data_IF_575808704265
#
_entry.id   IF_575808704265
#
_cell.length_a   1.000
_cell.length_b   1.000
_cell.length_c   1.000
_cell.angle_alpha   90.00
_cell.angle_beta   90.00
_cell.angle_gamma   90.00
#
_symmetry.space_group_name_H-M   'P 1'
#
loop_
_entity.id
_entity.type
_entity.pdbx_description
1 polymer ?
#
# COMPACT_ATOMS: atom_id res chain seq x y z
N UNK A 1 -2.74 -14.52 6.77
CA UNK A 1 -3.68 -13.84 5.87
C UNK A 1 -3.38 -12.36 6.19
N UNK A 2 -3.33 -11.39 5.58
CA UNK A 2 -3.28 -9.68 5.81
C UNK A 2 -4.55 -9.16 5.58
N UNK A 3 -5.33 -8.91 6.18
CA UNK A 3 -7.07 -8.08 5.87
C UNK A 3 -6.83 -6.68 5.07
N UNK A 4 -7.46 -6.58 4.23
CA UNK A 4 -7.91 -5.25 3.26
C UNK A 4 -7.11 -3.94 3.87
N UNK A 5 -8.31 -3.93 4.87
CA UNK A 5 -7.58 -2.91 6.08
C UNK A 5 -6.43 -2.66 6.28
N UNK A 6 -5.35 -3.68 6.68
CA UNK A 6 -3.94 -4.11 7.10
C UNK A 6 -3.18 -3.49 5.77
N UNK A 7 -3.89 -4.01 4.58
CA UNK A 7 -3.23 -3.48 3.25
C UNK A 7 -3.19 -2.07 3.19
N UNK A 8 -4.16 -1.54 3.28
CA UNK A 8 -4.41 -0.27 2.81
C UNK A 8 -3.75 1.12 3.95
N UNK A 9 -3.30 0.61 5.22
CA UNK A 9 -2.34 1.61 6.42
C UNK A 9 -1.43 1.28 6.07
N UNK A 10 -0.76 -0.03 5.08
CA UNK A 10 0.46 -0.14 5.16
C UNK A 10 1.04 0.77 3.58
N UNK A 11 0.24 0.98 2.72
CA UNK A 11 0.16 1.42 1.78
C UNK A 11 -0.01 2.56 1.86
N UNK A 12 -0.85 3.55 2.46
CA UNK A 12 -0.94 4.88 2.70
C UNK A 12 0.08 5.39 3.73
N UNK A 13 0.53 4.38 4.57
CA UNK A 13 1.95 4.63 5.51
C UNK A 13 3.27 4.62 4.59
N UNK A 14 3.33 3.98 3.42
CA UNK A 14 4.15 3.89 2.66
C UNK A 14 4.24 5.49 1.87
N UNK A 15 2.85 5.88 1.54
CA UNK A 15 2.76 6.65 0.67
C UNK A 15 3.53 7.92 1.43
N UNK A 16 2.66 8.30 2.77
CA UNK A 16 2.68 9.30 3.89
C UNK A 16 4.30 9.62 4.03
N UNK A 17 5.66 8.12 4.08
CA UNK A 17 6.79 7.83 4.72
C UNK A 17 7.90 8.77 3.51
N UNK A 18 7.01 8.97 2.14
CA UNK A 18 7.66 8.92 0.78
C UNK A 18 8.63 8.00 0.43
N UNK A 19 7.45 6.66 0.15
CA UNK A 19 8.18 5.50 -0.79
C UNK A 19 9.40 4.69 0.08
N UNK A 20 9.21 4.84 1.32
CA UNK A 20 10.08 4.34 2.03
C UNK A 20 9.92 2.53 2.98
N UNK A 21 10.61 1.64 1.95
CA UNK A 21 9.90 0.53 2.04
C UNK A 21 10.41 0.00 3.69
N UNK A 22 11.39 0.04 3.50
CA UNK A 22 12.06 0.11 5.15
C UNK A 22 11.40 0.94 6.37
N UNK A 23 11.35 1.92 6.44
CA UNK A 23 10.64 2.41 7.24
C UNK A 23 9.03 1.70 7.83
N UNK A 24 8.39 1.74 6.56
CA UNK A 24 6.87 0.87 6.85
C UNK A 24 6.52 -0.26 7.29
N UNK A 25 7.78 -1.05 6.72
CA UNK A 25 7.92 -2.20 8.00
C UNK A 25 8.57 -2.53 9.31
N UNK A 26 9.52 -1.13 9.24
CA UNK A 26 10.28 -1.52 10.75
C UNK A 26 8.82 -0.99 11.73
N UNK A 27 7.87 -0.02 10.95
CA UNK A 27 7.21 0.68 12.23
C UNK A 27 5.44 -0.34 12.33
N UNK A 28 5.35 -1.27 11.28
CA UNK A 28 3.97 -2.30 10.93
C UNK A 28 4.80 -3.72 11.11
N UNK A 29 6.10 -4.04 11.14
CA UNK A 29 6.21 -5.17 11.42
C UNK A 29 6.35 -6.22 10.46
N UNK A 30 5.39 -5.78 9.55
CA UNK A 30 4.85 -6.38 8.11
C UNK A 30 4.22 -4.94 7.44
N UNK A 31 4.53 -5.23 5.90
CA UNK A 31 4.20 -6.74 5.20
C UNK A 31 5.79 -6.99 4.60
N UNK A 32 5.91 -7.76 3.58
CA UNK A 32 7.41 -7.73 2.85
C UNK A 32 7.80 -6.84 1.74
N UNK A 33 8.34 -6.53 1.61
CA UNK A 33 9.11 -5.52 0.54
C UNK A 33 8.30 -6.07 -0.93
N UNK A 34 8.51 -7.00 -1.08
CA UNK A 34 7.16 -7.67 -2.21
C UNK A 34 6.08 -7.21 -2.27
N UNK A 35 4.93 -7.50 -0.97
CA UNK A 35 3.71 -7.56 -0.52
C UNK A 35 3.23 -6.06 -1.09
N UNK A 36 4.25 -5.35 -0.62
CA UNK A 36 3.83 -3.55 -0.09
C UNK A 36 4.21 -3.27 -1.95
N UNK A 37 4.95 -3.73 -2.68
CA UNK A 37 5.24 -3.16 -3.92
C UNK A 37 3.57 -3.39 -4.44
N UNK A 38 3.38 -4.87 -4.53
CA UNK A 38 2.03 -5.10 -5.14
C UNK A 38 0.93 -4.49 -4.56
N UNK A 39 0.95 -4.30 -3.23
CA UNK A 39 -0.46 -3.49 -2.47
C UNK A 39 -0.22 -1.74 -2.94
N UNK A 40 0.89 -1.29 -3.40
CA UNK A 40 1.18 0.07 -3.36
C UNK A 40 0.58 0.12 -5.40
N UNK A 41 0.96 -0.96 -6.13
CA UNK A 41 0.60 -1.43 -7.68
C UNK A 41 -1.09 -1.17 -8.09
N UNK A 42 -1.61 -1.85 -6.75
CA UNK A 42 -3.15 -2.14 -6.67
C UNK A 42 -3.84 -1.08 -6.14
N UNK A 43 -3.13 -0.16 -5.70
CA UNK A 43 -3.64 0.98 -5.11
C UNK A 43 -3.37 1.91 -6.20
N UNK A 44 -2.82 2.72 -6.54
CA UNK A 44 -2.34 3.12 -7.94
C UNK A 44 -3.33 2.48 -8.91
N UNK A 45 -3.57 1.79 -9.33
CA UNK A 45 -4.42 1.08 -10.07
C UNK A 45 -5.87 1.55 -9.68
N UNK A 46 -6.01 1.29 -8.80
CA UNK A 46 -7.37 1.55 -8.47
C UNK A 46 -8.13 2.47 -8.20
N UNK A 47 -6.80 3.76 -7.79
CA UNK A 47 -7.18 5.29 -7.94
C UNK A 47 -6.78 5.52 -9.04
N UNK A 48 -6.69 5.42 -10.16
CA UNK A 48 -6.24 5.60 -11.60
C UNK A 48 -7.27 4.83 -12.03
N UNK A 49 -8.03 4.24 -11.87
CA UNK A 49 -9.83 4.02 -12.30
C UNK A 49 -10.10 5.19 -12.64
N UNK A 50 -10.21 6.17 -13.41
CA UNK A 50 -11.27 7.21 -13.41
C UNK A 50 -12.28 6.51 -12.71
N UNK A 51 -12.86 7.35 -11.39
CA UNK A 51 -14.05 7.32 -11.09
C UNK A 51 -15.30 8.14 -12.15
N UNK A 52 -15.08 7.29 -12.98
CA UNK A 52 -16.19 7.68 -14.31
C UNK A 52 -16.73 6.27 -14.43
N UNK A 53 -17.98 6.39 -13.35
CA UNK A 53 -19.05 5.48 -13.97
C UNK A 53 -19.72 6.57 -15.44
N UNK A 54 -19.76 5.87 -16.31
CA UNK A 54 -20.66 6.42 -17.10
C UNK A 54 -21.82 5.50 -17.62
#
# INVERSE_FOLDING_TARGET
>A
MYSYEDRIRAVKLYIKLGKRTGATIRQLGYPTKNSLKSWHAEYERCLDLPRGYE
#
